data_IF_933313672873
#
_entry.id   IF_933313672873
#
_cell.length_a   1.000
_cell.length_b   1.000
_cell.length_c   1.000
_cell.angle_alpha   90.00
_cell.angle_beta   90.00
_cell.angle_gamma   90.00
#
_symmetry.space_group_name_H-M   'P 1'
#
loop_
_entity.id
_entity.type
_entity.pdbx_description
1 polymer ?
#
# COMPACT_ATOMS: atom_id res chain seq x y z
N UNK A 1 -12.71 -2.11 -6.82
CA UNK A 1 -11.54 -1.23 -6.40
C UNK A 1 -11.25 0.25 -7.06
N UNK A 2 -10.50 0.83 -5.85
CA UNK A 2 -10.52 2.55 -5.94
C UNK A 2 -9.38 2.87 -6.83
N UNK A 3 -9.28 3.51 -7.77
CA UNK A 3 -7.88 4.55 -8.22
C UNK A 3 -7.04 4.61 -7.58
N UNK A 4 -6.32 4.52 -7.62
CA UNK A 4 -4.96 4.98 -6.21
C UNK A 4 -4.56 6.39 -6.19
N UNK A 5 -4.36 7.29 -5.87
CA UNK A 5 -4.12 8.51 -6.10
C UNK A 5 -2.02 8.53 -5.84
N UNK A 6 -1.73 9.29 -6.32
CA UNK A 6 -0.10 9.48 -6.27
C UNK A 6 0.55 8.31 -7.06
N UNK A 7 0.07 7.78 -7.94
CA UNK A 7 0.72 6.47 -8.69
C UNK A 7 0.51 7.17 -10.13
N UNK A 8 1.39 7.13 -11.21
CA UNK A 8 1.27 7.46 -12.81
C UNK A 8 0.68 7.05 -13.25
N UNK A 9 -0.01 7.52 -13.82
CA UNK A 9 -1.17 7.14 -14.81
C UNK A 9 -0.75 7.48 -16.53
N UNK A 10 0.48 6.70 -16.53
CA UNK A 10 1.45 6.41 -17.80
C UNK A 10 1.54 5.16 -18.12
N UNK A 11 2.06 5.39 -20.05
CA UNK A 11 2.03 4.27 -20.58
C UNK A 11 2.93 2.62 -19.70
N UNK A 12 3.60 2.11 -19.61
CA UNK A 12 4.14 0.96 -19.15
C UNK A 12 5.66 1.26 -19.55
N UNK A 13 6.16 1.92 -20.91
CA UNK A 13 7.14 2.08 -21.40
C UNK A 13 7.50 3.77 -20.58
N UNK A 14 6.45 4.25 -20.96
CA UNK A 14 6.82 5.94 -20.22
C UNK A 14 7.01 5.57 -17.97
N UNK A 15 6.37 4.77 -17.57
CA UNK A 15 7.03 4.44 -15.80
C UNK A 15 8.55 3.92 -16.29
N UNK A 16 8.70 3.45 -17.22
CA UNK A 16 10.05 3.08 -16.91
C UNK A 16 11.23 3.82 -17.14
N UNK A 17 10.73 4.71 -17.75
CA UNK A 17 11.65 5.85 -17.62
C UNK A 17 11.52 7.18 -16.55
N UNK A 18 10.71 6.90 -15.67
CA UNK A 18 9.91 7.50 -14.38
C UNK A 18 11.63 7.33 -13.33
N UNK A 19 11.69 8.06 -12.63
CA UNK A 19 12.45 8.05 -11.57
C UNK A 19 12.03 7.07 -10.51
N UNK A 20 13.18 6.17 -9.99
CA UNK A 20 12.35 5.53 -8.94
C UNK A 20 11.58 5.51 -7.55
N UNK A 21 11.57 7.41 -7.44
CA UNK A 21 10.53 8.01 -6.33
C UNK A 21 9.42 8.10 -7.19
N UNK A 22 9.30 8.14 -7.96
CA UNK A 22 7.97 8.70 -9.16
C UNK A 22 6.92 7.46 -9.63
N UNK A 23 7.35 6.44 -9.09
CA UNK A 23 7.10 5.24 -9.89
C UNK A 23 6.28 4.78 -8.50
N UNK A 24 6.85 5.51 -7.33
CA UNK A 24 6.45 4.31 -6.23
C UNK A 24 5.28 5.38 -5.04
N UNK A 25 4.28 5.20 -4.92
CA UNK A 25 3.59 6.22 -3.20
C UNK A 25 5.04 5.25 -2.24
N UNK A 26 5.10 6.30 -1.08
CA UNK A 26 6.37 6.30 -0.53
C UNK A 26 6.22 5.42 0.43
N UNK A 27 4.94 5.07 0.71
CA UNK A 27 4.23 4.00 2.18
C UNK A 27 4.16 2.93 1.83
N UNK A 28 4.45 2.21 2.70
CA UNK A 28 3.88 0.50 2.73
C UNK A 28 2.94 -0.01 1.99
N UNK A 29 2.95 -1.27 1.33
CA UNK A 29 1.99 -1.50 -0.05
C UNK A 29 1.22 0.03 -0.99
N UNK A 30 2.29 0.79 -0.82
CA UNK A 30 1.76 2.27 -1.76
C UNK A 30 1.62 1.40 -3.21
N UNK A 31 0.54 2.05 -4.00
CA UNK A 31 0.54 1.54 -5.05
C UNK A 31 0.12 0.47 -4.81
N UNK A 32 -0.48 -0.40 -4.39
CA UNK A 32 -1.08 -1.77 -4.47
C UNK A 32 -2.13 -1.47 -3.70
N UNK A 33 -2.35 -0.94 -2.50
CA UNK A 33 -3.38 -1.08 -1.65
C UNK A 33 -3.94 0.42 -1.52
N UNK A 34 -5.31 0.39 -1.06
CA UNK A 34 -6.21 2.12 -0.90
C UNK A 34 -5.27 2.50 0.46
N UNK A 35 -5.49 3.61 1.17
CA UNK A 35 -4.88 3.88 1.93
C UNK A 35 -5.77 3.85 3.58
N UNK A 36 -6.76 4.17 2.87
CA UNK A 36 -8.33 3.41 3.07
C UNK A 36 -7.96 1.62 4.23
N UNK A 37 -7.93 1.27 3.29
CA UNK A 37 -7.55 -0.01 3.37
C UNK A 37 -6.21 -0.84 4.10
N UNK A 38 -5.22 0.19 3.88
CA UNK A 38 -3.89 -0.05 4.71
C UNK A 38 -4.33 0.15 6.25
N UNK A 39 -5.01 1.35 6.41
CA UNK A 39 -5.55 1.74 7.32
C UNK A 39 -6.18 0.51 7.90
N UNK A 40 -6.99 0.21 7.87
CA UNK A 40 -7.65 -1.25 8.28
C UNK A 40 -7.17 -2.04 8.50
N UNK A 41 -6.28 -2.54 7.76
CA UNK A 41 -5.36 -3.86 7.51
C UNK A 41 -4.65 -3.56 8.81
N UNK A 42 -3.99 -2.33 8.92
CA UNK A 42 -2.99 -2.16 9.97
C UNK A 42 -3.51 -2.69 11.13
N UNK A 43 -4.66 -1.38 11.74
CA UNK A 43 -5.20 -1.50 12.73
C UNK A 43 -5.77 -3.45 13.25
N UNK A 44 -6.05 -3.87 12.19
CA UNK A 44 -6.39 -5.26 12.43
C UNK A 44 -5.38 -6.04 12.99
N UNK A 45 -4.29 -5.90 12.43
CA UNK A 45 -2.87 -6.64 12.66
C UNK A 45 -2.17 -5.93 13.98
N UNK A 46 -2.43 -4.61 14.19
CA UNK A 46 -1.90 -4.43 15.32
C UNK A 46 -2.66 -4.69 16.67
N UNK A 47 -4.26 -5.32 17.02
CA UNK A 47 -4.90 -5.88 17.54
C UNK A 47 -4.83 -7.15 17.64
N UNK A 48 -4.19 -8.05 16.74
CA UNK A 48 -4.23 -9.44 16.70
C UNK A 48 -2.80 -9.47 17.59
N UNK A 49 -1.18 -8.68 17.06
CA UNK A 49 -0.37 -8.99 17.74
C UNK A 49 -0.26 -8.50 19.05
N UNK A 50 -1.14 -7.48 19.60
CA UNK A 50 -1.33 -7.39 20.88
C UNK A 50 -2.00 -8.58 21.95
N UNK A 51 -3.20 -8.95 21.31
CA UNK A 51 -3.17 -10.56 21.75
C UNK A 51 -2.54 -11.30 21.70
N UNK A 52 -2.17 -11.87 22.73
CA UNK A 52 -1.49 -12.98 22.39
C UNK A 52 -2.41 -14.18 22.07
N UNK A 53 -2.78 -13.97 21.26
CA UNK A 53 -3.91 -15.11 20.49
C UNK A 53 -3.07 -16.67 21.15
N UNK A 54 -2.54 -16.86 22.05
CA UNK A 54 -2.53 -18.31 22.55
C UNK A 54 -3.36 -19.49 21.73
N UNK A 55 -3.00 -19.92 20.74
CA UNK A 55 -4.04 -21.27 20.01
C UNK A 55 -3.19 -22.31 20.78
N UNK A 56 -4.11 -22.48 21.84
CA UNK A 56 -4.05 -24.00 22.41
C UNK A 56 -4.97 -24.30 23.30
#
# INVERSE_FOLDING_TARGET
>A
GNPLAGFPRLLPSEIRKLNRSKRRVSRIYGGQVCPNCLKTALKQAARTISTPAEAS
#
